data_IF_499726848162
#
_entry.id   IF_499726848162
#
_cell.length_a   1.000
_cell.length_b   1.000
_cell.length_c   1.000
_cell.angle_alpha   90.00
_cell.angle_beta   90.00
_cell.angle_gamma   90.00
#
_symmetry.space_group_name_H-M   'P 1'
#
loop_
_entity.id
_entity.type
_entity.pdbx_description
1 polymer ?
#
# COMPACT_ATOMS: atom_id res chain seq x y z
N UNK A 1 0.79 7.07 0.06
CA UNK A 1 -0.22 8.21 1.52
C UNK A 1 -1.25 7.35 1.65
N UNK A 2 -1.41 6.48 2.88
CA UNK A 2 -2.33 6.27 3.42
C UNK A 2 -3.15 7.23 4.00
N UNK A 3 -4.45 6.93 4.37
CA UNK A 3 -5.39 7.78 5.01
C UNK A 3 -6.44 7.08 6.07
N UNK A 4 -6.83 6.98 7.11
CA UNK A 4 -7.92 6.68 7.96
C UNK A 4 -8.55 7.35 9.12
N UNK A 5 -9.94 7.54 8.49
CA UNK A 5 -10.95 7.47 9.57
C UNK A 5 -11.79 6.72 9.90
N UNK A 6 -11.74 6.87 11.25
CA UNK A 6 -12.60 6.25 12.64
C UNK A 6 -13.95 7.00 12.35
N UNK A 7 -14.80 6.09 12.39
CA UNK A 7 -16.73 6.64 12.79
C UNK A 7 -17.40 5.59 13.24
N UNK A 8 -17.03 5.27 14.55
CA UNK A 8 -17.42 4.44 16.10
C UNK A 8 -16.59 2.78 15.22
N UNK A 9 -17.23 1.73 15.08
CA UNK A 9 -16.46 0.84 14.70
C UNK A 9 -16.19 1.00 12.99
N UNK A 10 -16.75 1.44 12.21
CA UNK A 10 -16.36 1.57 10.84
C UNK A 10 -14.89 2.27 10.97
N UNK A 11 -14.00 1.76 10.37
CA UNK A 11 -12.66 2.42 9.35
C UNK A 11 -13.22 2.75 7.95
N UNK A 12 -12.55 4.03 7.50
CA UNK A 12 -12.57 3.88 5.97
C UNK A 12 -10.78 4.03 5.73
N UNK A 13 -10.36 3.38 4.76
CA UNK A 13 -9.25 3.38 4.42
C UNK A 13 -9.02 3.81 3.07
N UNK A 14 -8.06 5.04 2.73
CA UNK A 14 -7.76 5.76 1.66
C UNK A 14 -5.79 5.71 1.40
N UNK A 15 -5.94 5.04 0.05
CA UNK A 15 -4.66 4.58 -0.83
C UNK A 15 -3.96 5.66 -1.80
N UNK A 16 -3.65 6.42 -2.05
CA UNK A 16 -2.96 7.09 -3.02
C UNK A 16 -1.31 6.87 -3.12
N UNK A 17 -0.32 5.53 -4.05
CA UNK A 17 0.87 5.46 -4.39
C UNK A 17 1.08 3.84 -3.53
N UNK A 18 2.21 3.54 -2.70
CA UNK A 18 2.98 2.72 -2.38
C UNK A 18 3.28 2.58 -0.98
N UNK A 19 2.46 2.77 -0.12
CA UNK A 19 2.41 3.22 0.91
C UNK A 19 1.51 1.77 1.69
N UNK A 20 1.88 1.18 2.69
CA UNK A 20 0.98 -0.45 3.13
C UNK A 20 0.43 -0.44 4.13
N UNK A 21 -0.75 -0.54 4.72
CA UNK A 21 -1.38 -1.03 6.04
C UNK A 21 -1.34 -2.52 5.79
N UNK A 22 -1.37 -2.65 7.14
CA UNK A 22 -1.29 -3.99 7.56
C UNK A 22 -2.29 -4.52 9.04
N UNK A 23 -3.18 -4.73 9.26
CA UNK A 23 -4.19 -4.88 10.31
C UNK A 23 -3.76 -6.27 11.11
N UNK A 24 -3.13 -6.03 12.50
CA UNK A 24 -3.22 -7.38 13.49
C UNK A 24 -4.48 -7.60 13.79
N UNK A 25 -5.28 -8.94 13.78
CA UNK A 25 -6.25 -9.32 14.29
C UNK A 25 -6.02 -11.05 14.88
N UNK A 26 -6.88 -11.20 15.85
CA UNK A 26 -6.59 -12.21 16.76
C UNK A 26 -7.22 -12.98 16.30
N UNK A 27 -6.83 -14.35 15.80
CA UNK A 27 -7.84 -15.63 15.62
C UNK A 27 -8.61 -16.15 16.50
N UNK A 28 -8.86 -17.59 16.58
CA UNK A 28 -9.57 -18.01 17.54
C UNK A 28 -8.74 -18.83 17.95
N UNK A 29 -7.66 -19.27 17.98
CA UNK A 29 -6.66 -19.85 18.57
C UNK A 29 -5.66 -19.26 19.59
N UNK A 30 -6.42 -18.01 19.49
CA UNK A 30 -5.21 -16.64 20.10
C UNK A 30 -4.04 -15.83 19.56
N UNK A 31 -3.64 -16.81 18.07
CA UNK A 31 -2.62 -16.05 17.81
C UNK A 31 -2.63 -15.08 17.12
N UNK A 32 -2.09 -13.82 16.78
CA UNK A 32 -2.18 -12.92 15.65
C UNK A 32 -1.57 -12.98 14.38
N UNK A 33 -3.05 -12.68 13.18
CA UNK A 33 -2.64 -13.17 11.88
C UNK A 33 -3.09 -11.36 11.31
N UNK A 34 -1.76 -11.41 10.33
CA UNK A 34 -2.20 -9.90 9.93
C UNK A 34 -3.00 -9.89 8.55
N UNK A 35 -3.49 -8.71 8.21
CA UNK A 35 -4.45 -8.72 7.10
C UNK A 35 -4.40 -7.46 6.69
N UNK A 36 -3.85 -7.51 5.46
CA UNK A 36 -3.60 -6.48 4.42
C UNK A 36 -4.65 -5.56 4.47
N UNK A 37 -4.57 -4.58 4.34
CA UNK A 37 -5.95 -3.34 4.40
C UNK A 37 -5.76 -2.67 3.33
N UNK A 38 -4.39 -2.38 2.57
CA UNK A 38 -3.98 -1.62 1.82
C UNK A 38 -2.82 -2.31 0.37
N UNK A 39 -3.44 -2.50 -0.90
CA UNK A 39 -2.35 -2.57 -1.79
C UNK A 39 -1.90 -1.30 -2.49
N UNK A 40 -0.32 -2.04 -2.70
CA UNK A 40 0.28 -1.00 -3.62
C UNK A 40 -0.44 -0.90 -5.09
N UNK A 41 -0.49 -0.35 -5.48
CA UNK A 41 -0.98 1.01 -6.64
C UNK A 41 -0.04 1.09 -7.73
N UNK A 42 0.83 -0.12 -8.34
CA UNK A 42 1.63 -0.24 -8.97
C UNK A 42 0.97 -0.42 -10.79
N UNK A 43 2.12 0.51 -11.42
CA UNK A 43 1.35 0.70 -13.12
C UNK A 43 0.85 -0.55 -13.95
N UNK A 44 1.65 -2.05 -13.49
CA UNK A 44 0.61 -2.84 -14.17
C UNK A 44 0.27 -3.94 -13.52
N UNK A 45 -0.66 -3.31 -12.50
CA UNK A 45 -2.09 -3.47 -12.25
C UNK A 45 -2.92 -3.42 -13.04
N UNK A 46 -4.35 -4.71 -13.79
CA UNK A 46 -4.82 -4.38 -14.83
C UNK A 46 -5.59 -3.03 -15.21
N UNK A 47 -6.08 -2.61 -14.26
CA UNK A 47 -7.16 -1.59 -13.89
C UNK A 47 -6.40 0.26 -13.93
N UNK A 48 -5.19 -0.61 -13.78
CA UNK A 48 -4.21 0.97 -13.37
C UNK A 48 -3.36 0.82 -14.94
N UNK A 49 -2.96 -0.01 -15.33
CA UNK A 49 -2.13 -0.10 -16.51
C UNK A 49 -2.98 -0.14 -17.85
N UNK A 50 -4.26 -0.13 -17.80
CA UNK A 50 -5.28 0.11 -18.68
C UNK A 50 -5.41 1.73 -18.78
N UNK A 51 -6.00 2.15 -17.60
CA UNK A 51 -6.08 3.54 -17.57
C UNK A 51 -4.78 4.37 -18.15
N UNK A 52 -3.77 3.92 -17.39
CA UNK A 52 -2.43 4.42 -18.11
C UNK A 52 -2.65 4.50 -19.94
N UNK A 53 -2.43 3.00 -20.34
CA UNK A 53 -2.59 3.31 -21.81
C UNK A 53 -3.62 4.18 -22.12
N UNK A 54 -4.76 4.40 -22.16
CA UNK A 54 -5.95 5.06 -22.63
C UNK A 54 -5.57 6.71 -22.74
N UNK A 55 -4.69 6.35 -21.34
CA UNK A 55 -4.21 7.94 -21.78
C UNK A 55 -3.00 8.24 -22.27
N UNK A 56 -2.42 7.60 -23.04
CA UNK A 56 -1.33 7.62 -24.06
C UNK A 56 0.27 7.27 -23.30
N UNK A 57 -0.04 7.39 -21.74
CA UNK A 57 0.83 6.36 -21.05
C UNK A 57 1.72 5.32 -21.47
N UNK A 58 3.06 4.88 -21.12
CA UNK A 58 3.14 3.83 -20.97
C UNK A 58 3.70 3.10 -19.68
N UNK A 59 3.67 1.68 -19.91
CA UNK A 59 4.05 1.15 -18.83
C UNK A 59 5.09 -0.22 -19.28
N UNK A 60 6.45 0.28 -18.63
CA UNK A 60 6.68 -1.23 -18.55
C UNK A 60 8.38 -1.05 -17.49
N UNK A 61 9.22 -1.94 -17.30
CA UNK A 61 10.67 -1.80 -16.60
C UNK A 61 11.94 -1.41 -17.15
N UNK A 62 12.64 -1.02 -16.51
CA UNK A 62 14.49 -0.33 -17.10
C UNK A 62 14.56 -2.10 -17.25
N UNK A 63 15.72 -2.53 -18.25
CA UNK A 63 16.29 -4.00 -18.44
C UNK A 63 17.48 -3.83 -16.87
N UNK A 64 18.00 -2.58 -16.55
CA UNK A 64 18.63 -2.94 -15.37
C UNK A 64 17.90 -3.36 -13.81
N UNK A 65 16.10 -2.98 -14.05
CA UNK A 65 15.79 -3.07 -13.10
C UNK A 65 14.64 -3.99 -13.29
N UNK A 66 14.88 -5.07 -13.92
CA UNK A 66 13.81 -6.36 -14.11
C UNK A 66 12.36 -6.59 -13.06
N UNK A 67 11.30 -6.18 -12.70
CA UNK A 67 10.35 -6.18 -12.21
C UNK A 67 9.57 -4.84 -11.17
N UNK A 68 10.21 -4.02 -11.87
CA UNK A 68 9.86 -2.64 -11.41
C UNK A 68 9.62 -1.64 -12.65
N UNK A 69 7.80 -2.07 -12.72
CA UNK A 69 6.86 -1.36 -13.55
C UNK A 69 7.21 0.42 -13.06
N UNK A 70 6.98 1.17 -14.14
CA UNK A 70 7.29 2.37 -14.02
C UNK A 70 6.19 3.17 -15.31
N UNK A 71 5.47 4.21 -14.87
CA UNK A 71 4.75 5.20 -15.94
C UNK A 71 5.76 6.41 -16.22
N UNK A 72 5.86 6.21 -17.46
CA UNK A 72 6.67 6.61 -18.55
C UNK A 72 5.57 8.11 -19.22
N UNK A 73 6.09 9.07 -19.64
CA UNK A 73 5.93 9.81 -20.99
C UNK A 73 5.70 8.89 -22.11
N UNK A 74 4.73 9.53 -23.07
CA UNK A 74 4.96 8.83 -24.62
C UNK A 74 5.93 9.02 -25.06
N UNK A 75 6.58 10.23 -24.99
CA UNK A 75 7.80 10.19 -26.09
C UNK A 75 9.19 10.27 -25.52
N UNK A 76 8.81 9.86 -24.06
CA UNK A 76 10.52 9.83 -23.67
C UNK A 76 10.36 9.14 -22.00
N UNK A 77 11.23 8.88 -21.93
CA UNK A 77 11.78 7.57 -20.62
C UNK A 77 11.95 8.73 -19.50
N UNK A 78 10.99 9.47 -18.96
CA UNK A 78 10.94 10.58 -17.98
C UNK A 78 9.71 10.49 -17.59
N UNK A 79 9.48 10.21 -16.21
CA UNK A 79 10.45 10.64 -15.02
C UNK A 79 10.27 8.86 -14.48
N UNK A 80 9.73 8.27 -15.06
CA UNK A 80 9.97 6.92 -14.71
C UNK A 80 9.40 6.44 -13.16
N UNK A 81 8.43 6.68 -13.02
CA UNK A 81 6.94 6.81 -11.53
C UNK A 81 7.06 4.95 -11.19
N UNK A 82 7.65 4.63 -10.52
CA UNK A 82 6.91 3.26 -10.15
C UNK A 82 5.63 3.04 -9.37
N UNK A 83 4.55 3.97 -8.98
CA UNK A 83 3.49 4.33 -9.00
C UNK A 83 2.41 4.62 -9.61
N UNK A 84 1.18 4.51 -10.20
CA UNK A 84 0.20 4.79 -10.95
C UNK A 84 -1.06 5.72 -10.41
N UNK A 85 -0.85 6.00 -8.90
CA UNK A 85 -1.37 7.12 -8.07
C UNK A 85 -0.01 7.95 -7.16
N UNK A 86 -0.16 9.20 -6.97
CA UNK A 86 0.45 9.67 -6.35
C UNK A 86 -0.16 11.38 -6.19
N UNK A 87 0.20 12.17 -5.23
CA UNK A 87 -0.08 13.66 -5.14
C UNK A 87 1.26 14.36 -5.75
N UNK A 88 0.37 15.30 -6.42
CA UNK A 88 2.25 16.10 -6.96
C UNK A 88 2.49 15.91 -8.35
N UNK A 89 3.37 15.39 -9.29
CA UNK A 89 4.17 14.41 -10.28
C UNK A 89 3.22 15.28 -11.42
N UNK A 90 2.79 16.40 -11.80
CA UNK A 90 1.76 16.84 -12.80
C UNK A 90 2.37 16.63 -14.54
N UNK A 91 3.73 16.12 -14.32
CA UNK A 91 4.01 16.11 -15.76
C UNK A 91 3.49 14.87 -16.20
N UNK A 92 3.18 13.78 -15.51
CA UNK A 92 2.47 12.87 -15.80
C UNK A 92 0.96 12.45 -15.61
N UNK A 93 0.52 13.12 -15.16
CA UNK A 93 -1.06 13.43 -14.93
C UNK A 93 -1.87 13.35 -16.06
N UNK A 94 -1.45 14.05 -16.99
CA UNK A 94 -1.89 13.89 -18.19
C UNK A 94 -1.98 12.17 -19.16
N UNK A 95 -1.18 11.39 -18.56
CA UNK A 95 -0.59 9.86 -18.94
C UNK A 95 -1.12 9.11 -18.16
N UNK A 96 -2.27 9.22 -17.02
CA UNK A 96 -2.95 7.99 -16.49
C UNK A 96 -2.37 7.78 -14.87
N UNK A 97 -1.03 8.87 -14.58
CA UNK A 97 -1.33 9.11 -13.47
C UNK A 97 -2.03 10.10 -12.70
N UNK A 98 -3.23 9.37 -11.51
CA UNK A 98 -4.10 10.10 -10.90
C UNK A 98 -3.50 10.45 -9.27
N UNK A 99 -4.90 11.42 -8.68
CA UNK A 99 -5.00 12.03 -7.21
C UNK A 99 -5.77 10.94 -6.37
N UNK A 100 -6.23 9.98 -6.96
CA UNK A 100 -8.03 9.38 -7.01
C UNK A 100 -7.51 8.16 -6.11
N UNK A 101 -7.77 8.36 -4.42
CA UNK A 101 -7.53 6.86 -3.82
C UNK A 101 -8.11 5.79 -4.19
N UNK A 102 -7.81 4.65 -3.50
CA UNK A 102 -8.22 3.68 -3.56
C UNK A 102 -9.12 3.73 -2.02
N UNK A 103 -10.15 3.82 -2.02
CA UNK A 103 -10.87 3.32 -0.65
C UNK A 103 -11.56 2.36 -0.58
N UNK A 104 -11.35 1.60 0.80
CA UNK A 104 -11.94 0.52 1.30
C UNK A 104 -12.50 0.76 2.94
N UNK A 105 -13.27 -0.22 2.98
CA UNK A 105 -13.81 0.44 4.06
C UNK A 105 -14.34 -1.18 4.89
N UNK A 106 -14.08 -1.44 6.27
CA UNK A 106 -14.22 -2.39 7.16
C UNK A 106 -14.97 -2.38 8.71
N UNK A 107 -15.77 -3.23 9.38
CA UNK A 107 -16.15 -2.71 10.50
C UNK A 107 -14.49 -3.07 11.34
N UNK A 108 -14.36 -2.81 12.28
CA UNK A 108 -13.32 -3.13 13.48
C UNK A 108 -14.32 -3.93 14.14
N UNK A 109 -13.58 -4.95 14.99
CA UNK A 109 -13.89 -5.80 15.97
C UNK A 109 -13.03 -6.16 17.06
N UNK A 110 -13.34 -6.07 18.06
CA UNK A 110 -12.74 -6.78 19.56
C UNK A 110 -11.37 -7.80 19.17
N UNK A 111 -11.31 -8.08 17.66
CA UNK A 111 -9.99 -9.09 17.77
C UNK A 111 -9.16 -8.47 16.96
N UNK A 112 -9.27 -7.06 16.57
CA UNK A 112 -8.88 -6.40 16.09
C UNK A 112 -7.70 -5.64 17.14
N UNK A 113 -6.15 -5.88 16.75
CA UNK A 113 -5.33 -5.15 17.78
C UNK A 113 -4.78 -3.89 17.56
N UNK A 114 -4.02 -3.57 16.48
CA UNK A 114 -3.37 -2.44 15.71
C UNK A 114 -2.95 -2.26 14.54
N UNK A 115 -3.07 -1.36 13.95
CA UNK A 115 -2.64 -1.10 12.26
C UNK A 115 -0.93 -0.59 12.04
N UNK A 116 -0.54 -1.55 11.43
CA UNK A 116 0.76 -1.11 10.98
C UNK A 116 0.54 -0.29 10.02
N UNK A 117 1.45 0.89 9.63
CA UNK A 117 1.49 1.92 8.18
C UNK A 117 3.12 1.44 8.06
N UNK A 118 3.65 1.65 6.60
CA UNK A 118 4.66 2.06 6.27
C UNK A 118 5.30 2.06 4.81
N UNK A 119 5.96 3.05 4.82
CA UNK A 119 6.23 3.63 3.44
C UNK A 119 7.14 2.66 2.29
N UNK A 120 7.62 2.76 1.72
CA UNK A 120 8.43 2.06 0.15
C UNK A 120 9.61 1.33 0.90
N UNK A 121 10.69 2.29 2.02
CA UNK A 121 11.69 1.87 2.39
C UNK A 121 11.38 0.45 3.17
N UNK A 122 10.41 0.26 3.92
CA UNK A 122 10.52 -1.06 4.75
C UNK A 122 9.41 -2.42 4.24
N UNK A 123 8.52 -1.74 3.34
CA UNK A 123 7.20 -2.61 2.21
C UNK A 123 7.41 -3.50 1.05
N UNK A 124 8.79 -3.22 0.79
CA UNK A 124 9.44 -4.13 -0.34
C UNK A 124 9.49 -5.58 -0.55
N UNK A 125 8.93 -6.40 0.82
CA UNK A 125 8.70 -7.43 0.99
C UNK A 125 7.63 -7.87 1.98
N UNK A 126 6.48 -8.66 1.46
CA UNK A 126 5.05 -8.78 1.98
C UNK A 126 5.48 -9.42 3.47
N UNK A 127 6.36 -10.58 3.37
CA UNK A 127 6.49 -10.93 4.90
C UNK A 127 7.46 -10.48 5.55
N UNK A 128 7.88 -8.79 5.56
CA UNK A 128 8.34 -7.80 6.57
C UNK A 128 7.68 -6.95 6.84
N UNK A 129 6.19 -6.81 6.37
CA UNK A 129 4.95 -6.31 7.17
C UNK A 129 4.61 -7.40 8.09
N UNK A 130 4.86 -8.66 7.83
CA UNK A 130 4.46 -9.86 8.53
C UNK A 130 5.27 -9.85 9.78
N UNK A 131 6.29 -9.96 9.47
CA UNK A 131 7.63 -9.99 10.14
C UNK A 131 7.52 -8.54 11.56
N UNK A 132 7.30 -7.43 11.19
CA UNK A 132 7.17 -6.38 12.05
C UNK A 132 6.27 -6.24 12.64
N UNK A 133 5.33 -7.08 12.12
CA UNK A 133 3.64 -7.28 13.16
C UNK A 133 4.14 -8.43 14.05
N UNK A 134 4.89 -9.40 13.33
CA UNK A 134 5.55 -10.31 14.38
C UNK A 134 6.60 -9.61 15.63
N UNK A 135 7.26 -8.49 15.32
CA UNK A 135 8.29 -7.67 16.09
C UNK A 135 7.76 -6.99 17.01
N UNK A 136 6.63 -6.26 16.38
CA UNK A 136 5.88 -5.77 17.78
C UNK A 136 5.17 -6.32 18.45
N UNK A 137 4.70 -7.33 18.08
CA UNK A 137 4.25 -8.65 19.00
C UNK A 137 5.28 -9.44 20.21
N UNK A 138 6.26 -9.43 19.83
CA UNK A 138 7.72 -9.87 20.53
C UNK A 138 7.40 -8.72 21.47
N UNK A 139 7.56 -7.57 21.46
CA UNK A 139 7.50 -6.08 22.34
C UNK A 139 6.57 -6.12 23.31
N UNK A 140 5.77 -6.09 22.40
CA UNK A 140 4.60 -5.97 23.43
C UNK A 140 3.98 -7.46 24.83
N UNK A 141 4.11 -8.51 23.82
CA UNK A 141 4.41 -9.39 25.23
C UNK A 141 5.75 -9.64 26.24
N UNK A 142 6.76 -8.99 25.90
CA UNK A 142 7.57 -8.26 27.10
C UNK A 142 7.57 -7.70 28.09
N UNK A 143 6.42 -6.15 27.48
CA UNK A 143 5.73 -5.79 28.23
C UNK A 143 4.63 -6.04 28.99
N UNK A 144 3.54 -7.23 28.72
CA UNK A 144 2.74 -7.91 29.61
C UNK A 144 3.27 -9.05 30.52
N UNK A 145 4.58 -9.05 30.75
CA UNK A 145 5.57 -9.83 31.70
C UNK A 145 6.08 -8.73 32.77
N UNK A 146 6.21 -7.12 32.20
CA UNK A 146 6.44 -6.43 33.92
C UNK A 146 5.85 -6.19 34.38
N UNK A 147 4.16 -6.50 34.58
CA UNK A 147 3.70 -6.07 35.22
C UNK A 147 2.44 -6.86 35.97
#
# INVERSE_FOLDING_TARGET
>A
LDSFIFQGELIVISNVGDSRAVLATTSDDGSLVPVQLTVDLKPNLPHEAERIHQCQGRVFCLHDEPGVHRVWLPDEESPGLAMSRAFGDYCVKGFGLISVPEVTQRNITSRDQFVVLATDGVCIIPQVDYALCNQKMNLMDDHHRMF
#
